data_IF_565718762682
#
_entry.id   IF_565718762682
#
_cell.length_a   1.000
_cell.length_b   1.000
_cell.length_c   1.000
_cell.angle_alpha   90.00
_cell.angle_beta   90.00
_cell.angle_gamma   90.00
#
_symmetry.space_group_name_H-M   'P 1'
#
loop_
_entity.id
_entity.type
_entity.pdbx_description
1 polymer ?
2 non-polymer ?
3 non-polymer ?
4 water ?
#
# COMPACT_ATOMS: atom_id res chain seq x y z
N UNK A 3 -24.88 -9.04 8.76
CA UNK A 3 -23.61 -9.76 8.87
C UNK A 3 -22.42 -8.82 9.06
N UNK A 4 -22.22 -7.86 8.13
CA UNK A 4 -20.99 -7.08 8.28
C UNK A 4 -21.16 -5.99 9.34
N UNK A 5 -20.14 -5.71 10.14
CA UNK A 5 -20.26 -4.67 11.16
C UNK A 5 -20.29 -3.28 10.55
N UNK A 6 -20.83 -2.34 11.31
CA UNK A 6 -20.89 -0.95 10.85
C UNK A 6 -19.51 -0.34 10.70
N UNK A 7 -18.53 -0.81 11.48
CA UNK A 7 -17.14 -0.36 11.39
C UNK A 7 -16.23 -1.56 11.48
N UNK A 8 -15.06 -1.44 10.86
CA UNK A 8 -14.05 -2.49 10.94
C UNK A 8 -12.69 -1.86 10.72
N UNK A 9 -11.73 -2.26 11.56
CA UNK A 9 -10.38 -1.73 11.49
C UNK A 9 -9.42 -2.90 11.56
N UNK A 10 -8.71 -3.18 10.47
CA UNK A 10 -7.79 -4.31 10.45
C UNK A 10 -6.75 -4.24 11.57
N UNK A 11 -6.37 -3.03 11.98
CA UNK A 11 -5.40 -2.90 13.07
C UNK A 11 -5.94 -3.48 14.36
N UNK A 12 -7.25 -3.37 14.58
CA UNK A 12 -7.87 -3.94 15.78
C UNK A 12 -8.12 -5.44 15.64
N UNK A 13 -8.48 -5.89 14.45
CA UNK A 13 -8.76 -7.31 14.27
C UNK A 13 -7.51 -8.16 14.45
N UNK A 14 -6.36 -7.68 13.96
CA UNK A 14 -5.11 -8.44 13.94
C UNK A 14 -4.04 -7.67 14.73
N UNK A 15 -4.14 -7.67 16.07
CA UNK A 15 -3.24 -6.83 16.87
C UNK A 15 -1.82 -7.32 16.94
N UNK A 16 -1.53 -8.54 16.50
CA UNK A 16 -0.17 -9.06 16.49
C UNK A 16 0.49 -8.89 15.12
N UNK A 17 -0.11 -8.07 14.24
CA UNK A 17 0.38 -7.82 12.90
C UNK A 17 0.74 -6.33 12.79
N UNK A 18 1.94 -5.96 13.25
CA UNK A 18 2.30 -4.53 13.28
C UNK A 18 2.36 -3.86 11.92
N UNK A 19 2.58 -4.61 10.83
CA UNK A 19 2.63 -3.92 9.53
C UNK A 19 1.31 -3.25 9.19
N UNK A 20 0.20 -3.75 9.73
CA UNK A 20 -1.09 -3.14 9.42
C UNK A 20 -1.12 -1.71 9.91
N UNK A 21 -0.38 -1.42 10.98
CA UNK A 21 -0.33 -0.09 11.55
C UNK A 21 0.68 0.83 10.88
N UNK A 22 1.54 0.29 10.04
CA UNK A 22 2.73 0.99 9.56
C UNK A 22 2.42 1.85 8.37
N UNK A 23 2.95 3.08 8.39
CA UNK A 23 2.87 3.99 7.26
C UNK A 23 4.26 4.13 6.65
N UNK A 24 4.35 3.98 5.32
CA UNK A 24 5.62 4.05 4.62
C UNK A 24 5.74 5.38 3.89
N UNK A 25 6.89 5.59 3.27
CA UNK A 25 7.14 6.82 2.52
C UNK A 25 7.73 6.43 1.17
N UNK A 26 6.96 6.65 0.12
CA UNK A 26 7.43 6.32 -1.22
C UNK A 26 8.53 7.24 -1.73
N UNK A 27 8.80 8.34 -1.03
CA UNK A 27 9.84 9.26 -1.47
C UNK A 27 9.46 10.00 -2.74
N UNK A 28 10.47 10.60 -3.38
CA UNK A 28 10.28 11.31 -4.65
C UNK A 28 10.38 10.31 -5.79
N UNK A 29 9.37 9.44 -5.85
CA UNK A 29 9.29 8.37 -6.83
C UNK A 29 7.81 8.05 -6.97
N UNK A 30 7.34 7.85 -8.21
CA UNK A 30 5.94 7.55 -8.45
C UNK A 30 5.63 6.09 -8.25
N UNK A 31 5.92 5.58 -7.05
CA UNK A 31 5.84 4.17 -6.76
C UNK A 31 4.62 3.78 -5.94
N UNK A 32 3.58 4.62 -5.93
CA UNK A 32 2.37 4.30 -5.15
C UNK A 32 1.86 2.91 -5.48
N UNK A 33 1.90 2.53 -6.77
CA UNK A 33 1.38 1.24 -7.21
C UNK A 33 2.06 0.10 -6.48
N UNK A 34 3.37 0.23 -6.25
CA UNK A 34 4.14 -0.78 -5.55
C UNK A 34 3.89 -0.74 -4.04
N UNK A 35 3.75 0.46 -3.47
CA UNK A 35 3.59 0.56 -2.03
C UNK A 35 2.25 0.02 -1.57
N UNK A 36 1.16 0.35 -2.26
CA UNK A 36 -0.11 -0.22 -1.86
C UNK A 36 -0.08 -1.75 -1.88
N UNK A 37 0.63 -2.31 -2.86
CA UNK A 37 0.73 -3.77 -2.99
C UNK A 37 1.54 -4.37 -1.86
N UNK A 38 2.79 -3.91 -1.67
CA UNK A 38 3.61 -4.61 -0.68
C UNK A 38 3.11 -4.38 0.73
N UNK A 39 2.44 -3.25 0.98
CA UNK A 39 1.87 -3.02 2.30
C UNK A 39 0.76 -4.02 2.59
N UNK A 40 -0.19 -4.16 1.65
CA UNK A 40 -1.28 -5.10 1.86
C UNK A 40 -0.79 -6.55 1.89
N UNK A 41 0.21 -6.89 1.06
CA UNK A 41 0.80 -8.23 1.07
C UNK A 41 1.47 -8.54 2.40
N UNK A 42 2.21 -7.57 2.95
CA UNK A 42 2.80 -7.74 4.28
C UNK A 42 1.72 -8.06 5.30
N UNK A 43 0.62 -7.28 5.29
CA UNK A 43 -0.46 -7.55 6.22
C UNK A 43 -1.00 -8.96 6.04
N UNK A 44 -1.22 -9.35 4.79
CA UNK A 44 -1.88 -10.63 4.53
C UNK A 44 -1.00 -11.82 4.86
N UNK A 45 0.33 -11.69 4.70
CA UNK A 45 1.22 -12.78 5.16
C UNK A 45 1.05 -12.99 6.65
N UNK A 46 1.00 -11.90 7.41
CA UNK A 46 0.81 -12.00 8.85
C UNK A 46 -0.55 -12.59 9.19
N UNK A 47 -1.61 -12.14 8.52
CA UNK A 47 -2.94 -12.69 8.77
C UNK A 47 -2.99 -14.17 8.42
N UNK A 48 -2.42 -14.53 7.28
CA UNK A 48 -2.45 -15.92 6.78
C UNK A 48 -1.70 -16.88 7.69
N UNK A 49 -0.76 -16.38 8.50
CA UNK A 49 0.05 -17.21 9.38
C UNK A 49 -0.27 -16.95 10.85
N UNK A 50 -1.35 -16.21 11.14
CA UNK A 50 -1.74 -15.91 12.52
C UNK A 50 -0.56 -15.33 13.30
N UNK A 51 0.16 -14.42 12.65
CA UNK A 51 1.26 -13.64 13.19
C UNK A 51 2.53 -14.45 13.37
N UNK A 52 2.60 -15.68 12.84
CA UNK A 52 3.85 -16.43 12.97
C UNK A 52 4.90 -15.91 12.00
N UNK A 53 4.48 -15.32 10.87
CA UNK A 53 5.38 -14.65 9.93
C UNK A 53 4.91 -13.21 9.81
N UNK A 54 5.73 -12.28 10.29
CA UNK A 54 5.47 -10.85 10.14
C UNK A 54 6.70 -10.22 9.53
N UNK A 55 6.58 -9.82 8.26
CA UNK A 55 7.71 -9.28 7.51
C UNK A 55 7.26 -8.03 6.78
N UNK A 56 8.19 -7.10 6.66
CA UNK A 56 8.02 -5.96 5.77
C UNK A 56 8.39 -6.41 4.37
N UNK A 57 7.41 -6.56 3.49
CA UNK A 57 7.70 -6.93 2.12
C UNK A 57 8.33 -5.75 1.40
N UNK A 58 9.34 -6.03 0.57
CA UNK A 58 10.20 -5.00 -0.02
C UNK A 58 9.51 -4.26 -1.16
N UNK A 59 9.24 -2.97 -0.95
CA UNK A 59 8.82 -2.12 -2.07
C UNK A 59 9.92 -2.05 -3.12
N UNK A 60 11.19 -2.03 -2.69
CA UNK A 60 12.31 -1.98 -3.62
C UNK A 60 12.24 -3.13 -4.62
N UNK A 61 12.03 -4.35 -4.11
CA UNK A 61 12.04 -5.52 -4.97
C UNK A 61 10.95 -5.44 -6.02
N UNK A 62 9.74 -5.05 -5.62
CA UNK A 62 8.65 -4.91 -6.58
C UNK A 62 8.91 -3.79 -7.57
N UNK A 63 9.34 -2.65 -7.06
CA UNK A 63 9.54 -1.45 -7.88
C UNK A 63 10.58 -1.69 -8.96
N UNK A 64 11.66 -2.39 -8.60
CA UNK A 64 12.80 -2.48 -9.49
C UNK A 64 12.84 -3.76 -10.32
N UNK A 65 12.27 -4.86 -9.82
CA UNK A 65 12.42 -6.14 -10.50
C UNK A 65 11.20 -6.58 -11.30
N UNK A 66 10.04 -5.95 -11.14
CA UNK A 66 8.90 -6.36 -11.96
C UNK A 66 9.12 -6.05 -13.44
N UNK A 67 9.64 -4.87 -13.75
CA UNK A 67 9.87 -4.57 -15.14
C UNK A 67 8.62 -4.08 -15.85
N UNK A 68 8.66 -4.18 -17.18
CA UNK A 68 7.65 -3.48 -17.98
C UNK A 68 6.24 -4.01 -17.77
N UNK A 69 6.09 -5.26 -17.30
CA UNK A 69 4.75 -5.77 -17.06
C UNK A 69 4.02 -4.98 -15.99
N UNK A 70 4.75 -4.40 -15.02
CA UNK A 70 4.13 -3.59 -13.96
C UNK A 70 4.06 -2.11 -14.31
N UNK A 71 4.66 -1.68 -15.42
CA UNK A 71 4.65 -0.27 -15.74
C UNK A 71 6.07 0.25 -15.96
N UNK A 72 6.38 1.41 -15.41
CA UNK A 72 7.70 2.04 -15.59
C UNK A 72 8.25 2.54 -14.27
N UNK A 73 8.22 1.67 -13.25
CA UNK A 73 8.92 1.97 -12.01
C UNK A 73 8.47 3.26 -11.37
N UNK A 74 9.44 4.17 -11.18
CA UNK A 74 9.15 5.45 -10.54
C UNK A 74 8.32 6.37 -11.42
N UNK A 75 8.10 6.03 -12.68
CA UNK A 75 7.18 6.80 -13.52
C UNK A 75 5.75 6.30 -13.47
N UNK A 76 5.44 5.37 -12.56
CA UNK A 76 4.09 4.90 -12.36
C UNK A 76 3.94 3.46 -12.82
N UNK A 77 2.87 2.83 -12.35
CA UNK A 77 2.66 1.43 -12.65
C UNK A 77 1.25 0.93 -12.39
N UNK A 78 1.10 -0.39 -12.45
CA UNK A 78 -0.20 -1.05 -12.55
C UNK A 78 -0.39 -2.00 -11.38
N UNK A 79 -1.20 -1.65 -10.37
CA UNK A 79 -1.33 -2.51 -9.19
C UNK A 79 -1.71 -3.94 -9.50
N UNK A 80 -2.60 -4.20 -10.46
CA UNK A 80 -3.00 -5.59 -10.71
C UNK A 80 -1.80 -6.43 -11.12
N UNK A 81 -0.88 -5.87 -11.92
CA UNK A 81 0.28 -6.65 -12.29
C UNK A 81 1.32 -6.74 -11.18
N UNK A 82 1.32 -5.81 -10.21
CA UNK A 82 2.19 -5.95 -9.05
C UNK A 82 1.84 -7.20 -8.26
N UNK A 83 0.54 -7.41 -8.00
CA UNK A 83 0.14 -8.62 -7.31
C UNK A 83 0.40 -9.86 -8.14
N UNK A 84 0.25 -9.76 -9.47
CA UNK A 84 0.62 -10.87 -10.35
C UNK A 84 2.10 -11.21 -10.23
N UNK A 85 2.97 -10.19 -10.19
CA UNK A 85 4.40 -10.44 -10.03
C UNK A 85 4.68 -11.21 -8.75
N UNK A 86 3.97 -10.87 -7.67
CA UNK A 86 4.12 -11.59 -6.42
C UNK A 86 3.78 -13.07 -6.57
N UNK A 87 2.80 -13.42 -7.43
CA UNK A 87 2.50 -14.84 -7.63
C UNK A 87 3.55 -15.52 -8.48
N UNK A 88 4.22 -14.78 -9.35
CA UNK A 88 5.10 -15.35 -10.37
C UNK A 88 6.55 -15.43 -9.89
N UNK A 89 7.09 -14.31 -9.43
CA UNK A 89 8.48 -14.24 -8.99
C UNK A 89 8.63 -14.06 -7.49
N UNK A 90 7.55 -13.72 -6.78
CA UNK A 90 7.63 -13.50 -5.34
C UNK A 90 8.31 -12.19 -5.00
N UNK A 91 8.29 -11.85 -3.71
CA UNK A 91 8.89 -10.61 -3.23
C UNK A 91 9.70 -10.91 -1.98
N UNK A 92 10.91 -10.33 -1.89
CA UNK A 92 11.74 -10.48 -0.70
C UNK A 92 11.32 -9.45 0.34
N UNK A 93 11.86 -9.57 1.55
CA UNK A 93 11.63 -8.59 2.59
C UNK A 93 12.50 -7.35 2.38
N UNK A 94 12.07 -6.24 2.98
CA UNK A 94 12.90 -5.06 3.00
C UNK A 94 12.18 -3.91 3.68
N UNK A 95 12.85 -3.26 4.62
CA UNK A 95 12.26 -2.20 5.41
C UNK A 95 12.43 -0.82 4.80
N UNK A 96 12.37 0.18 5.69
CA UNK A 96 12.38 1.57 5.27
C UNK A 96 13.78 1.99 4.81
N UNK A 97 13.85 3.18 4.22
CA UNK A 97 15.11 3.73 3.76
C UNK A 97 16.13 3.80 4.90
N UNK A 98 17.33 3.29 4.64
CA UNK A 98 18.45 3.27 5.58
C UNK A 98 18.13 2.50 6.86
N UNK A 99 17.13 1.60 6.84
CA UNK A 99 16.78 0.81 8.00
C UNK A 99 17.68 -0.39 8.19
N UNK A 100 18.32 -0.85 7.11
CA UNK A 100 19.09 -2.09 7.14
C UNK A 100 18.26 -3.26 7.64
N UNK A 101 16.96 -3.24 7.33
CA UNK A 101 16.02 -4.28 7.73
C UNK A 101 15.67 -5.11 6.50
N UNK A 102 15.79 -6.42 6.62
CA UNK A 102 15.39 -7.30 5.54
C UNK A 102 16.40 -7.37 4.40
N UNK A 103 15.95 -8.03 3.34
CA UNK A 103 16.82 -8.30 2.19
C UNK A 103 17.09 -7.03 1.38
N UNK A 104 16.05 -6.31 0.98
CA UNK A 104 16.18 -5.13 0.11
C UNK A 104 15.39 -3.95 0.66
N UNK A 105 15.95 -3.25 1.65
CA UNK A 105 15.29 -2.02 2.12
C UNK A 105 15.17 -0.98 1.00
N UNK A 106 14.16 -0.13 1.15
CA UNK A 106 13.88 0.90 0.14
C UNK A 106 15.08 1.82 -0.03
N UNK A 107 15.41 2.15 -1.29
CA UNK A 107 16.62 2.92 -1.54
C UNK A 107 16.36 4.40 -1.79
N UNK A 108 15.10 4.84 -1.77
CA UNK A 108 14.74 6.21 -2.13
C UNK A 108 14.42 6.97 -0.84
N UNK A 109 15.09 8.09 -0.56
CA UNK A 109 14.97 8.70 0.76
C UNK A 109 13.59 9.28 1.00
N UNK A 110 13.16 9.37 2.25
CA UNK A 110 11.86 9.98 2.56
C UNK A 110 11.89 11.48 2.36
N UNK A 111 10.70 12.06 2.25
CA UNK A 111 10.61 13.48 1.97
C UNK A 111 9.28 14.00 2.48
N UNK A 112 9.11 15.33 2.39
CA UNK A 112 7.88 15.97 2.85
C UNK A 112 6.89 16.06 1.70
N UNK A 113 5.71 15.47 1.89
CA UNK A 113 4.67 15.43 0.88
C UNK A 113 3.60 16.46 1.24
N UNK A 114 3.73 17.66 0.68
CA UNK A 114 2.72 18.71 0.85
C UNK A 114 2.53 19.12 2.30
N UNK A 115 3.54 18.89 3.14
CA UNK A 115 3.50 19.31 4.53
C UNK A 115 4.88 19.84 4.89
N UNK A 116 4.94 20.58 5.98
CA UNK A 116 6.19 21.09 6.51
C UNK A 116 6.84 20.09 7.47
N UNK A 117 8.16 20.05 7.44
CA UNK A 117 8.88 19.14 8.30
C UNK A 117 10.37 19.32 8.14
N UNK A 118 11.11 18.36 8.69
CA UNK A 118 12.56 18.39 8.72
C UNK A 118 13.22 17.66 7.55
N UNK A 119 12.46 16.92 6.77
CA UNK A 119 12.97 16.20 5.60
C UNK A 119 12.96 17.12 4.39
N UNK A 120 13.72 16.82 3.34
CA UNK A 120 13.64 17.63 2.13
C UNK A 120 12.24 17.54 1.54
N UNK A 121 11.78 18.60 0.89
CA UNK A 121 10.52 18.51 0.14
C UNK A 121 10.63 17.44 -0.93
N UNK A 122 9.53 16.73 -1.14
CA UNK A 122 9.47 15.79 -2.26
C UNK A 122 9.56 16.55 -3.57
N UNK A 123 10.20 15.92 -4.55
CA UNK A 123 10.37 16.49 -5.88
C UNK A 123 9.76 15.53 -6.91
N UNK A 124 9.99 15.85 -8.18
CA UNK A 124 9.39 15.08 -9.25
C UNK A 124 9.96 13.67 -9.36
N UNK A 125 9.23 12.84 -10.09
CA UNK A 125 9.47 11.41 -10.19
C UNK A 125 10.92 11.09 -10.54
N UNK A 126 11.64 10.47 -9.60
CA UNK A 126 13.05 10.19 -9.78
C UNK A 126 13.32 9.06 -10.75
N UNK A 127 14.52 8.50 -10.70
CA UNK A 127 14.88 7.37 -11.56
C UNK A 127 14.54 6.07 -10.85
N UNK A 128 14.18 5.06 -11.63
CA UNK A 128 13.93 3.77 -11.03
C UNK A 128 15.25 3.07 -10.73
N UNK A 129 15.48 2.62 -9.50
CA UNK A 129 16.71 1.90 -9.19
C UNK A 129 16.78 0.57 -9.93
N UNK A 130 18.00 0.04 -10.01
CA UNK A 130 18.25 -1.22 -10.71
C UNK A 130 17.64 -2.40 -9.95
N UNK A 131 17.30 -3.44 -10.69
CA UNK A 131 16.90 -4.70 -10.09
C UNK A 131 18.16 -5.43 -9.65
N UNK A 132 18.39 -5.46 -8.34
CA UNK A 132 19.57 -6.08 -7.75
C UNK A 132 19.11 -7.29 -6.96
N UNK A 133 19.43 -8.49 -7.46
CA UNK A 133 18.92 -9.73 -6.86
C UNK A 133 19.90 -10.27 -5.81
N UNK A 134 20.25 -9.39 -4.88
CA UNK A 134 21.16 -9.75 -3.79
C UNK A 134 20.67 -9.02 -2.55
N UNK A 135 20.77 -9.67 -1.41
CA UNK A 135 20.34 -9.03 -0.17
C UNK A 135 21.46 -8.15 0.37
N UNK A 136 21.10 -7.28 1.30
CA UNK A 136 22.12 -6.43 1.89
C UNK A 136 23.10 -7.27 2.71
N UNK A 137 24.33 -6.79 2.86
CA UNK A 137 25.38 -7.59 3.49
C UNK A 137 25.00 -8.05 4.89
N UNK A 138 25.25 -9.32 5.16
CA UNK A 138 24.99 -9.89 6.46
C UNK A 138 23.59 -10.44 6.64
N UNK A 139 22.67 -10.13 5.73
CA UNK A 139 21.32 -10.69 5.84
C UNK A 139 21.42 -12.18 5.54
N UNK A 140 20.81 -12.99 6.38
CA UNK A 140 21.21 -14.40 6.39
C UNK A 140 20.57 -15.21 5.26
N UNK A 141 19.25 -15.13 5.06
CA UNK A 141 18.66 -15.85 3.92
C UNK A 141 19.18 -15.27 2.62
N UNK A 142 19.36 -16.12 1.60
CA UNK A 142 19.71 -15.56 0.31
C UNK A 142 18.50 -14.84 -0.28
N UNK A 143 18.75 -14.11 -1.37
CA UNK A 143 17.68 -13.41 -2.07
C UNK A 143 16.60 -14.39 -2.52
N UNK A 144 17.01 -15.49 -3.15
CA UNK A 144 16.04 -16.50 -3.60
C UNK A 144 15.26 -17.07 -2.42
N UNK A 145 15.95 -17.35 -1.32
CA UNK A 145 15.30 -17.97 -0.18
C UNK A 145 14.36 -17.01 0.55
N UNK A 146 14.57 -15.71 0.39
CA UNK A 146 13.76 -14.72 1.09
C UNK A 146 12.50 -14.37 0.33
N UNK A 147 12.26 -14.97 -0.83
CA UNK A 147 11.08 -14.65 -1.63
C UNK A 147 9.82 -15.21 -0.98
N UNK A 148 8.80 -14.35 -0.91
CA UNK A 148 7.45 -14.72 -0.49
C UNK A 148 6.54 -14.65 -1.70
N UNK A 149 5.78 -15.71 -1.95
CA UNK A 149 4.97 -15.84 -3.15
C UNK A 149 3.49 -15.73 -2.85
N UNK A 150 2.75 -15.27 -3.86
CA UNK A 150 1.29 -15.29 -3.80
C UNK A 150 0.73 -16.53 -4.46
N UNK A 151 -0.37 -17.03 -3.88
CA UNK A 151 -1.14 -18.09 -4.52
C UNK A 151 -1.88 -17.55 -5.73
N UNK A 152 -2.44 -16.35 -5.62
CA UNK A 152 -3.22 -15.78 -6.71
C UNK A 152 -3.22 -14.27 -6.61
N UNK A 153 -3.78 -13.65 -7.64
CA UNK A 153 -4.03 -12.21 -7.63
C UNK A 153 -5.34 -11.97 -8.35
N UNK A 154 -6.12 -11.00 -7.88
CA UNK A 154 -7.48 -10.86 -8.41
C UNK A 154 -8.00 -9.46 -8.16
N UNK A 155 -9.03 -9.12 -8.93
CA UNK A 155 -9.76 -7.89 -8.73
C UNK A 155 -10.96 -8.15 -7.82
N UNK A 156 -11.27 -7.17 -6.99
CA UNK A 156 -12.52 -7.16 -6.23
C UNK A 156 -13.52 -6.32 -7.03
N UNK A 157 -14.78 -6.72 -7.05
CA UNK A 157 -15.74 -6.00 -7.89
C UNK A 157 -15.97 -4.59 -7.33
N UNK A 158 -16.51 -3.72 -8.18
CA UNK A 158 -16.86 -2.35 -7.81
C UNK A 158 -18.18 -2.39 -7.05
N UNK A 159 -18.07 -2.85 -5.81
CA UNK A 159 -19.22 -3.08 -4.94
C UNK A 159 -18.73 -2.88 -3.51
N UNK A 160 -19.35 -1.91 -2.83
CA UNK A 160 -19.01 -1.62 -1.44
C UNK A 160 -19.00 -2.88 -0.58
N UNK A 161 -20.09 -3.66 -0.63
CA UNK A 161 -20.20 -4.83 0.23
C UNK A 161 -19.18 -5.90 -0.12
N UNK A 162 -18.85 -6.04 -1.41
CA UNK A 162 -17.82 -6.99 -1.84
C UNK A 162 -16.45 -6.61 -1.28
N UNK A 163 -16.11 -5.32 -1.36
CA UNK A 163 -14.82 -4.86 -0.85
C UNK A 163 -14.77 -5.02 0.66
N UNK A 164 -15.87 -4.70 1.33
CA UNK A 164 -15.96 -4.83 2.78
C UNK A 164 -15.75 -6.29 3.19
N UNK A 165 -16.43 -7.21 2.50
CA UNK A 165 -16.30 -8.64 2.82
C UNK A 165 -14.88 -9.12 2.55
N UNK A 166 -14.26 -8.64 1.47
CA UNK A 166 -12.88 -9.03 1.17
C UNK A 166 -11.93 -8.63 2.29
N UNK A 167 -12.04 -7.39 2.79
CA UNK A 167 -11.16 -6.96 3.87
C UNK A 167 -11.46 -7.75 5.15
N UNK A 168 -12.75 -7.94 5.43
CA UNK A 168 -13.22 -8.60 6.64
C UNK A 168 -12.70 -10.03 6.75
N UNK A 169 -12.64 -10.73 5.61
CA UNK A 169 -12.21 -12.12 5.65
C UNK A 169 -10.72 -12.29 5.36
N UNK A 170 -10.19 -11.53 4.41
CA UNK A 170 -8.86 -11.83 3.89
C UNK A 170 -7.83 -10.74 4.17
N UNK A 171 -8.24 -9.60 4.74
CA UNK A 171 -7.29 -8.59 5.12
C UNK A 171 -7.24 -7.41 4.18
N UNK A 172 -6.36 -6.45 4.46
CA UNK A 172 -6.29 -5.22 3.67
C UNK A 172 -6.05 -5.46 2.19
N UNK A 173 -6.51 -4.51 1.38
CA UNK A 173 -6.46 -4.60 -0.08
C UNK A 173 -5.72 -3.38 -0.61
N UNK A 174 -5.35 -3.44 -1.89
CA UNK A 174 -4.87 -2.25 -2.60
C UNK A 174 -6.03 -1.66 -3.39
N UNK A 175 -6.10 -0.33 -3.44
CA UNK A 175 -7.06 0.34 -4.29
C UNK A 175 -6.41 1.54 -4.94
N UNK A 176 -7.19 2.24 -5.75
CA UNK A 176 -6.68 3.45 -6.40
C UNK A 176 -7.81 4.44 -6.56
N UNK A 177 -7.45 5.72 -6.62
CA UNK A 177 -8.47 6.76 -6.77
C UNK A 177 -7.84 7.96 -7.45
N UNK A 178 -8.71 8.85 -7.93
CA UNK A 178 -8.27 10.09 -8.57
C UNK A 178 -7.98 11.15 -7.51
N UNK A 179 -6.77 11.70 -7.53
CA UNK A 179 -6.37 12.75 -6.61
C UNK A 179 -6.70 14.10 -7.25
N UNK A 180 -7.54 14.88 -6.57
CA UNK A 180 -7.77 16.28 -6.91
C UNK A 180 -6.99 17.14 -5.94
N UNK A 181 -6.77 18.40 -6.29
CA UNK A 181 -5.82 19.19 -5.50
C UNK A 181 -6.31 19.39 -4.07
N UNK A 182 -7.62 19.36 -3.83
CA UNK A 182 -8.05 19.58 -2.46
C UNK A 182 -7.69 18.41 -1.55
N UNK A 183 -7.42 17.23 -2.12
CA UNK A 183 -7.00 16.11 -1.30
C UNK A 183 -5.65 16.35 -0.66
N UNK A 184 -4.80 17.16 -1.28
CA UNK A 184 -3.41 17.26 -0.86
C UNK A 184 -3.29 17.83 0.54
N UNK A 185 -4.26 18.65 0.95
CA UNK A 185 -4.23 19.32 2.24
C UNK A 185 -5.06 18.58 3.29
N UNK A 186 -5.48 17.35 3.01
CA UNK A 186 -6.27 16.58 3.96
C UNK A 186 -5.60 16.50 5.32
N UNK A 187 -6.38 16.72 6.38
CA UNK A 187 -5.91 16.55 7.75
C UNK A 187 -6.73 15.57 8.57
N UNK A 188 -8.06 15.62 8.46
CA UNK A 188 -8.92 14.80 9.30
C UNK A 188 -10.30 14.76 8.66
N UNK A 189 -11.17 13.92 9.23
CA UNK A 189 -12.53 13.84 8.73
C UNK A 189 -12.62 12.91 7.53
N UNK A 190 -13.78 12.94 6.88
CA UNK A 190 -14.01 12.12 5.69
C UNK A 190 -13.81 12.98 4.46
N UNK A 191 -12.80 12.65 3.66
CA UNK A 191 -12.54 13.40 2.45
C UNK A 191 -13.65 13.22 1.44
N UNK A 192 -14.14 14.33 0.91
CA UNK A 192 -15.00 14.36 -0.27
C UNK A 192 -14.47 15.46 -1.18
N UNK A 193 -14.30 15.14 -2.45
CA UNK A 193 -13.80 16.12 -3.41
C UNK A 193 -14.80 17.27 -3.57
N UNK A 194 -14.35 18.50 -3.34
CA UNK A 194 -15.23 19.66 -3.44
C UNK A 194 -14.65 20.71 -4.37
N UNK A 195 -13.32 20.79 -4.44
CA UNK A 195 -12.65 21.82 -5.24
C UNK A 195 -11.38 21.25 -5.84
N UNK A 196 -10.89 21.90 -6.88
CA UNK A 196 -9.55 21.59 -7.36
C UNK A 196 -9.54 20.72 -8.60
N UNK A 197 -8.47 20.85 -9.37
CA UNK A 197 -8.28 20.10 -10.61
C UNK A 197 -7.70 18.71 -10.35
N UNK A 198 -7.86 17.87 -11.36
CA UNK A 198 -7.33 16.49 -11.28
C UNK A 198 -5.81 16.50 -11.30
N UNK A 199 -5.19 15.82 -10.36
CA UNK A 199 -3.72 15.71 -10.31
C UNK A 199 -3.22 14.41 -10.93
N UNK A 200 -4.02 13.35 -10.87
CA UNK A 200 -3.60 12.05 -11.37
C UNK A 200 -4.10 10.94 -10.46
N UNK A 201 -3.89 9.70 -10.87
CA UNK A 201 -4.34 8.56 -10.07
C UNK A 201 -3.31 8.17 -9.04
N UNK A 202 -3.79 7.60 -7.94
CA UNK A 202 -2.93 7.25 -6.81
C UNK A 202 -3.40 5.95 -6.20
N UNK A 203 -2.48 5.05 -5.94
CA UNK A 203 -2.80 3.75 -5.35
C UNK A 203 -2.46 3.77 -3.87
N UNK A 204 -3.28 3.06 -3.08
CA UNK A 204 -3.22 3.13 -1.62
C UNK A 204 -3.64 1.79 -1.04
N UNK A 205 -3.62 1.68 0.29
CA UNK A 205 -4.02 0.47 1.00
C UNK A 205 -5.31 0.74 1.78
N UNK A 206 -6.35 -0.08 1.56
CA UNK A 206 -7.62 0.08 2.26
C UNK A 206 -7.68 -0.98 3.34
N UNK A 207 -7.86 -0.56 4.60
CA UNK A 207 -7.74 -1.48 5.71
C UNK A 207 -8.95 -1.48 6.63
N UNK A 208 -10.05 -0.87 6.24
CA UNK A 208 -11.22 -0.87 7.10
C UNK A 208 -12.25 0.12 6.62
N UNK A 209 -13.26 0.32 7.46
CA UNK A 209 -14.36 1.23 7.13
C UNK A 209 -15.04 1.67 8.41
N UNK A 210 -15.85 2.71 8.29
CA UNK A 210 -16.62 3.18 9.43
C UNK A 210 -17.59 4.25 9.03
N UNK A 211 -18.09 4.95 10.03
CA UNK A 211 -19.01 6.08 9.85
C UNK A 211 -18.55 7.19 10.79
N UNK A 212 -18.42 8.40 10.27
CA UNK A 212 -18.06 9.55 11.09
C UNK A 212 -19.10 10.62 10.84
N UNK A 213 -19.83 11.00 11.89
CA UNK A 213 -20.84 12.06 11.81
C UNK A 213 -21.86 11.76 10.71
N UNK A 214 -22.23 10.49 10.60
CA UNK A 214 -23.18 10.05 9.60
C UNK A 214 -22.62 9.79 8.22
N UNK A 215 -21.34 10.08 7.98
CA UNK A 215 -20.76 9.90 6.65
C UNK A 215 -19.99 8.59 6.59
N UNK A 216 -20.37 7.64 5.73
CA UNK A 216 -19.63 6.38 5.64
C UNK A 216 -18.29 6.60 4.97
N UNK A 217 -17.29 5.85 5.42
CA UNK A 217 -15.95 6.08 4.92
C UNK A 217 -15.17 4.78 4.82
N UNK A 218 -14.13 4.84 3.98
CA UNK A 218 -13.06 3.84 3.95
C UNK A 218 -11.90 4.34 4.78
N UNK A 219 -11.27 3.42 5.53
CA UNK A 219 -10.05 3.72 6.27
C UNK A 219 -8.86 3.37 5.39
N UNK A 220 -8.04 4.37 5.06
CA UNK A 220 -7.00 4.21 4.04
C UNK A 220 -5.64 4.64 4.56
N UNK A 221 -4.61 3.86 4.21
CA UNK A 221 -3.23 4.24 4.47
C UNK A 221 -2.61 4.83 3.22
N UNK A 222 -2.09 6.05 3.34
CA UNK A 222 -1.28 6.66 2.29
C UNK A 222 0.18 6.27 2.49
N UNK A 223 1.02 6.58 1.51
CA UNK A 223 2.44 6.26 1.51
C UNK A 223 3.27 7.55 1.49
N UNK A 224 2.79 8.57 2.21
CA UNK A 224 3.41 9.89 2.23
C UNK A 224 3.96 10.23 3.60
N UNK A 225 4.39 9.21 4.36
CA UNK A 225 4.94 9.36 5.69
C UNK A 225 3.86 9.73 6.70
N UNK A 226 4.23 9.83 7.97
CA UNK A 226 3.22 9.97 9.01
C UNK A 226 2.86 11.42 9.29
N UNK A 227 3.63 12.38 8.79
CA UNK A 227 3.29 13.77 9.04
C UNK A 227 2.38 14.32 7.96
N UNK A 228 1.98 13.50 6.98
CA UNK A 228 0.90 13.85 6.06
C UNK A 228 -0.42 13.32 6.59
N UNK A 229 -1.48 14.12 6.41
CA UNK A 229 -2.81 13.61 6.71
C UNK A 229 -3.02 13.37 8.19
N UNK A 230 -3.72 12.28 8.50
CA UNK A 230 -4.06 11.90 9.88
C UNK A 230 -3.09 10.78 10.26
N UNK A 231 -1.91 11.18 10.73
CA UNK A 231 -0.83 10.24 11.02
C UNK A 231 -0.51 9.35 9.82
N UNK A 232 -0.65 9.88 8.61
CA UNK A 232 -0.38 9.11 7.41
C UNK A 232 -1.58 8.40 6.82
N UNK A 233 -2.70 8.35 7.54
CA UNK A 233 -3.95 7.75 7.09
C UNK A 233 -4.92 8.83 6.63
N UNK A 234 -5.95 8.40 5.92
CA UNK A 234 -7.07 9.29 5.64
C UNK A 234 -8.34 8.46 5.59
N UNK A 235 -9.47 9.15 5.65
CA UNK A 235 -10.78 8.55 5.43
C UNK A 235 -11.35 9.16 4.16
N UNK A 236 -12.04 8.35 3.35
CA UNK A 236 -12.63 8.84 2.10
C UNK A 236 -14.04 8.28 1.99
N UNK A 237 -14.95 9.09 1.46
CA UNK A 237 -16.36 8.73 1.28
C UNK A 237 -16.50 7.34 0.69
N UNK A 238 -17.33 6.51 1.33
CA UNK A 238 -17.60 5.12 0.95
C UNK A 238 -19.03 4.97 0.44
N UNK A 239 -19.20 4.15 -0.61
CA UNK A 239 -20.50 3.77 -1.10
C UNK A 239 -20.94 4.41 -2.40
N UNK A 240 -20.20 5.41 -2.90
CA UNK A 240 -20.56 6.08 -4.14
C UNK A 240 -19.42 6.07 -5.16
N UNK A 241 -18.50 5.11 -5.05
CA UNK A 241 -17.31 5.04 -5.91
C UNK A 241 -16.64 6.41 -6.04
N UNK A 242 -16.49 7.06 -4.89
CA UNK A 242 -16.04 8.45 -4.87
C UNK A 242 -14.59 8.54 -5.34
N UNK A 243 -14.33 9.36 -6.35
CA UNK A 243 -13.01 9.46 -6.96
C UNK A 243 -12.52 8.11 -7.49
N UNK A 244 -13.43 7.17 -7.71
CA UNK A 244 -13.04 5.85 -8.19
C UNK A 244 -12.50 4.91 -7.14
N UNK A 245 -12.71 5.20 -5.85
CA UNK A 245 -12.07 4.44 -4.77
C UNK A 245 -12.53 2.99 -4.75
N UNK A 246 -13.73 2.69 -5.26
CA UNK A 246 -14.21 1.31 -5.27
C UNK A 246 -13.97 0.59 -6.59
N UNK A 247 -13.32 1.24 -7.56
CA UNK A 247 -13.30 0.73 -8.93
C UNK A 247 -12.04 -0.04 -9.29
N UNK A 248 -10.98 0.05 -8.51
CA UNK A 248 -9.69 -0.59 -8.88
C UNK A 248 -9.09 -1.29 -7.65
N UNK A 249 -9.91 -2.05 -6.95
CA UNK A 249 -9.44 -2.79 -5.78
C UNK A 249 -8.87 -4.13 -6.23
N UNK A 250 -7.67 -4.45 -5.74
CA UNK A 250 -6.97 -5.68 -6.10
C UNK A 250 -6.41 -6.31 -4.85
N UNK A 251 -6.26 -7.63 -4.88
CA UNK A 251 -5.71 -8.36 -3.73
C UNK A 251 -5.22 -9.71 -4.21
N UNK A 252 -4.95 -10.59 -3.25
CA UNK A 252 -4.37 -11.90 -3.54
C UNK A 252 -4.09 -12.57 -2.21
N UNK A 253 -3.99 -13.89 -2.27
CA UNK A 253 -3.81 -14.70 -1.07
C UNK A 253 -2.39 -15.25 -1.06
N UNK A 254 -1.68 -15.20 0.07
CA UNK A 254 -0.29 -15.69 0.11
C UNK A 254 -0.20 -17.20 -0.02
N UNK A 255 0.89 -17.65 -0.62
CA UNK A 255 1.35 -19.02 -0.49
C UNK A 255 1.96 -19.20 0.90
N UNK A 256 1.83 -20.39 1.46
CA UNK A 256 2.50 -20.67 2.72
C UNK A 256 3.98 -20.89 2.49
N UNK A 257 4.82 -20.11 3.18
CA UNK A 257 6.27 -20.26 3.12
C UNK A 257 6.70 -21.61 3.70
#
# INVERSE_FOLDING_TARGET
DLKLPASFDAREQWPQCPTIKEIRDQGSCGSCWAFGAVEAISDRICIHTNAHVSVEVSAEDLLTCCGSMCGDGCNGGYPAEAWNFWTRKGLVSGGLYESHVGCRPYSIPPCEHHVNGSRPPCTGEGDTPKCSKICEPGYSPTYKQDKHYGYNSYSVSNSEKDIMAEIYKNGPVEGAFSVYSDFLLYKSGVYQHVTGEMMGGHAIRILGWGVENGTPYWLVANSWNTDWGDNGFFKILRGQDHCGIESEVVAGIPRTD
#
